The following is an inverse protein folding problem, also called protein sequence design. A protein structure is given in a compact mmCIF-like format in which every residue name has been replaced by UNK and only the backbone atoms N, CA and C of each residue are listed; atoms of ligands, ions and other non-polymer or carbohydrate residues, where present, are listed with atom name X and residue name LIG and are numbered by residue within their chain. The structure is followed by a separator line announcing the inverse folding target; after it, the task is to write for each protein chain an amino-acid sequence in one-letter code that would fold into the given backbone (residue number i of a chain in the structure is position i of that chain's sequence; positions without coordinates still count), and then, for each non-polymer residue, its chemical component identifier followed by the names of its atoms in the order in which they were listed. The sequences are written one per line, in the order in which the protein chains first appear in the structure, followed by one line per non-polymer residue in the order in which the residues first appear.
data_IF_096523195262
#
_entry.id   IF_096523195262
#
_cell.length_a   1.000
_cell.length_b   1.000
_cell.length_c   1.000
_cell.angle_alpha   90.00
_cell.angle_beta   90.00
_cell.angle_gamma   90.00
#
_symmetry.space_group_name_H-M   'P 1'
#
loop_
_entity.id
_entity.type
_entity.pdbx_description
1 polymer ?
#
# COMPACT_ATOMS: atom_id res chain seq x y z
N UNK A 1 13.15 -0.96 -7.22
CA UNK A 1 13.60 -0.21 -5.74
C UNK A 1 12.32 -0.45 -4.70
N UNK A 2 12.04 0.05 -3.55
CA UNK A 2 11.33 -0.55 -3.04
C UNK A 2 11.00 1.14 -1.96
N UNK A 3 9.96 1.15 -1.24
CA UNK A 3 9.75 2.04 -0.98
C UNK A 3 8.63 1.65 0.36
N UNK A 4 8.79 2.11 1.48
CA UNK A 4 7.85 1.73 2.51
C UNK A 4 7.11 3.36 2.98
N UNK A 5 5.94 3.35 3.14
CA UNK A 5 5.26 4.62 3.48
C UNK A 5 4.09 3.44 4.50
N UNK A 6 3.20 4.68 5.30
CA UNK A 6 2.20 4.93 5.80
C UNK A 6 0.88 5.18 4.75
N UNK A 7 0.33 4.70 4.11
CA UNK A 7 -0.73 4.86 3.37
C UNK A 7 -2.19 5.92 4.04
N UNK A 8 -2.26 5.87 5.46
CA UNK A 8 -3.16 5.92 6.32
C UNK A 8 -4.78 5.19 6.08
N UNK A 9 -5.53 5.54 6.83
CA UNK A 9 -7.01 4.80 6.70
C UNK A 9 -7.26 5.35 5.56
N UNK A 10 -7.66 4.30 4.49
CA UNK A 10 -8.89 4.49 3.39
C UNK A 10 -8.90 3.20 2.78
N UNK A 11 -10.21 3.60 2.11
CA UNK A 11 -10.86 2.18 1.43
C UNK A 11 -10.59 1.71 0.63
N UNK A 12 -10.38 0.12 -0.22
CA UNK A 12 -10.17 -0.23 -1.68
C UNK A 12 -10.70 0.10 -2.58
N UNK A 13 -9.68 0.51 -3.55
CA UNK A 13 -9.75 1.60 -4.58
C UNK A 13 -9.47 2.89 -4.32
N UNK A 14 -9.57 3.40 -3.26
CA UNK A 14 -8.96 4.77 -2.55
C UNK A 14 -7.67 4.92 -3.95
N UNK A 15 -7.48 5.92 -3.76
CA UNK A 15 -6.20 6.62 -4.51
C UNK A 15 -5.50 6.96 -2.96
N UNK A 16 -4.12 6.73 -3.41
CA UNK A 16 -3.12 6.62 -2.38
C UNK A 16 -1.39 7.06 -3.29
N UNK A 17 -0.89 8.54 -2.52
CA UNK A 17 0.00 8.80 -2.61
C UNK A 17 1.30 8.56 -2.29
N UNK A 18 1.93 7.84 -2.93
CA UNK A 18 3.25 7.13 -2.27
C UNK A 18 4.71 8.59 -2.80
N UNK A 19 5.12 8.34 -2.10
CA UNK A 19 6.60 8.67 -2.07
C UNK A 19 7.90 8.58 -2.62
N UNK A 20 7.61 8.01 -4.03
CA UNK A 20 8.40 7.81 -5.04
C UNK A 20 7.70 8.18 -6.80
N UNK A 21 8.53 8.41 -7.60
CA UNK A 21 7.79 8.11 -9.26
C UNK A 21 8.34 6.46 -9.44
N UNK A 22 6.60 6.06 -9.74
CA UNK A 22 6.77 4.85 -10.52
C UNK A 22 6.65 5.03 -11.82
N UNK A 23 7.56 4.15 -12.54
CA UNK A 23 7.09 3.77 -13.93
C UNK A 23 6.38 2.16 -13.74
N UNK A 24 6.54 1.29 -13.07
CA UNK A 24 5.79 0.22 -13.24
C UNK A 24 6.18 -0.61 -11.98
N UNK A 25 4.83 -1.53 -11.33
CA UNK A 25 4.77 -2.33 -9.61
C UNK A 25 4.62 -3.55 -9.86
N UNK A 26 5.92 -4.05 -9.46
CA UNK A 26 6.56 -5.24 -9.15
C UNK A 26 5.38 -6.28 -8.34
N UNK A 27 5.66 -5.46 -7.13
CA UNK A 27 4.82 -5.94 -5.99
C UNK A 27 4.61 -5.39 -5.33
N UNK A 28 3.46 -5.67 -4.16
CA UNK A 28 2.50 -5.03 -2.58
C UNK A 28 2.61 -5.51 -2.22
N UNK A 29 2.85 -5.36 -0.86
CA UNK A 29 2.98 -6.08 1.06
C UNK A 29 2.34 -5.12 1.84
N UNK A 30 0.53 -5.37 2.21
CA UNK A 30 0.42 -4.50 3.45
C UNK A 30 0.55 -4.76 4.74
N UNK A 31 1.36 -4.68 5.68
CA UNK A 31 1.57 -4.95 6.74
C UNK A 31 0.58 -4.38 7.56
N UNK A 32 -0.28 -5.28 8.36
CA UNK A 32 -1.35 -4.99 9.26
C UNK A 32 -0.63 -4.59 10.22
N UNK A 33 -0.95 -3.67 11.02
CA UNK A 33 -0.35 -2.96 12.09
C UNK A 33 -1.34 -2.59 13.24
N UNK A 34 -2.73 -3.14 13.06
CA UNK A 34 -3.79 -2.80 13.81
C UNK A 34 -4.52 -4.22 13.88
N UNK A 35 -5.01 -4.37 14.68
CA UNK A 35 -6.26 -6.01 14.29
C UNK A 35 -7.25 -5.60 14.59
N UNK A 36 -7.87 -4.47 15.61
CA UNK A 36 -9.21 -4.30 16.20
C UNK A 36 -9.91 -3.84 14.87
N UNK A 37 -10.72 -4.07 14.88
CA UNK A 37 -12.48 -3.22 14.42
C UNK A 37 -13.05 -2.19 15.56
N UNK A 38 -13.65 -0.86 15.64
CA UNK A 38 -13.79 -0.14 16.10
C UNK A 38 -15.08 -0.82 17.64
N UNK A 39 -15.29 -2.09 17.66
CA UNK A 39 -15.93 -2.61 18.55
C UNK A 39 -14.85 -3.48 19.42
N UNK A 40 -13.73 -3.59 19.07
CA UNK A 40 -12.69 -4.00 20.01
C UNK A 40 -12.47 -5.86 19.67
N UNK A 41 -13.01 -6.02 18.63
CA UNK A 41 -13.04 -7.81 18.23
C UNK A 41 -12.10 -7.29 17.21
N UNK A 42 -10.34 -8.37 17.16
CA UNK A 42 -9.45 -8.65 16.67
C UNK A 42 -10.01 -9.48 15.25
N UNK A 43 -10.38 -8.58 14.13
CA UNK A 43 -11.20 -9.02 12.78
C UNK A 43 -10.19 -9.44 11.69
N UNK A 44 -8.96 -9.42 11.60
CA UNK A 44 -7.50 -9.89 11.05
C UNK A 44 -6.32 -10.15 11.97
N UNK A 45 -5.53 -11.18 11.03
CA UNK A 45 -3.92 -11.44 11.52
C UNK A 45 -2.84 -10.52 11.33
N UNK A 46 -2.45 -9.77 12.36
CA UNK A 46 -0.89 -8.99 12.51
C UNK A 46 -0.33 -9.40 11.75
N UNK A 47 0.22 -8.62 10.23
CA UNK A 47 1.43 -9.25 9.79
C UNK A 47 1.76 -9.23 8.09
N UNK A 48 2.47 -9.49 7.44
CA UNK A 48 1.94 -9.01 6.09
C UNK A 48 1.22 -10.06 5.42
N UNK A 49 0.35 -9.24 4.62
CA UNK A 49 -0.75 -9.61 3.02
C UNK A 49 -0.72 -8.96 2.33
N UNK A 50 -0.35 -10.40 1.06
CA UNK A 50 -0.30 -9.71 -0.29
C UNK A 50 -1.51 -9.02 -0.69
N UNK A 51 -1.18 -7.70 -1.63
CA UNK A 51 -1.92 -6.88 -1.81
C UNK A 51 -2.23 -6.72 -3.77
N UNK A 52 -3.22 -6.17 -4.17
CA UNK A 52 -2.76 -5.81 -5.51
C UNK A 52 -2.68 -4.46 -5.33
N UNK A 53 -1.46 -3.86 -5.91
CA UNK A 53 -1.50 -2.22 -5.93
C UNK A 53 -1.33 -1.70 -7.99
N UNK A 54 -2.50 -1.16 -8.16
CA UNK A 54 -2.81 -0.45 -9.27
C UNK A 54 -2.23 0.92 -9.70
N UNK A 55 -1.27 1.29 -10.73
CA UNK A 55 -0.49 2.69 -10.99
C UNK A 55 -1.91 3.15 -11.53
N UNK A 56 -2.12 4.55 -10.71
CA UNK A 56 -3.31 5.53 -11.35
C UNK A 56 -2.26 6.40 -12.16
N UNK A 57 -1.22 6.91 -11.60
CA UNK A 57 -0.21 8.02 -12.23
C UNK A 57 1.65 7.81 -11.70
N UNK A 58 2.45 8.53 -12.07
CA UNK A 58 3.58 8.47 -11.52
C UNK A 58 3.94 7.96 -10.27
N UNK A 59 2.73 8.93 -9.43
CA UNK A 59 2.98 9.24 -7.99
C UNK A 59 1.74 8.63 -6.76
N UNK A 60 0.67 7.89 -7.82
CA UNK A 60 -0.64 7.66 -7.17
C UNK A 60 -1.03 5.85 -7.63
N UNK A 61 -1.18 5.41 -6.50
CA UNK A 61 -1.57 3.90 -6.86
C UNK A 61 -3.35 3.81 -5.94
N UNK A 62 -3.79 2.59 -6.46
CA UNK A 62 -4.78 2.27 -5.69
C UNK A 62 -4.69 0.57 -4.77
N UNK A 63 -5.17 0.13 -3.90
CA UNK A 63 -4.79 -1.15 -3.74
C UNK A 63 -6.33 -1.62 -3.96
N UNK A 64 -6.33 -3.09 -3.53
CA UNK A 64 -7.84 -3.86 -3.76
C UNK A 64 -8.11 -4.27 -1.95
N UNK A 65 -7.46 -3.45 -1.18
CA UNK A 65 -7.88 -3.88 -0.12
C UNK A 65 -7.51 -2.27 1.08
N UNK A 66 -9.05 -2.42 1.89
CA UNK A 66 -8.73 -1.74 2.63
C UNK A 66 -7.31 -1.18 4.23
N UNK A 67 -6.82 -0.19 3.65
CA UNK A 67 -5.81 0.39 5.33
C UNK A 67 -6.39 0.76 6.04
N UNK A 68 -5.48 0.50 7.27
CA UNK A 68 -5.98 1.85 8.64
C UNK A 68 -4.55 2.56 8.98
N UNK A 69 -4.65 3.17 9.54
CA UNK A 69 -3.59 4.51 9.92
C UNK A 69 -2.19 3.58 10.87
N UNK A 70 -2.46 2.35 10.81
CA UNK A 70 -1.15 1.24 11.73
C UNK A 70 -0.33 0.83 10.07
N UNK A 71 -1.29 0.92 9.29
CA UNK A 71 -0.36 -0.43 8.59
C UNK A 71 0.48 0.43 7.44
N UNK A 72 1.40 -0.36 7.22
CA UNK A 72 2.47 -0.34 6.46
C UNK A 72 2.84 -0.59 4.83
N UNK A 73 2.55 0.01 3.94
CA UNK A 73 2.85 -0.66 2.58
C UNK A 73 3.84 -0.64 2.13
N UNK A 74 4.59 -1.90 1.71
CA UNK A 74 5.80 -2.04 1.58
C UNK A 74 5.57 -2.40 -0.50
N UNK A 75 5.78 -1.41 -1.61
CA UNK A 75 6.07 -1.44 -2.55
C UNK A 75 7.59 -1.70 -3.01
N UNK A 76 7.62 -2.59 -4.14
CA UNK A 76 8.32 -2.77 -5.06
C UNK A 76 7.89 -2.17 -6.29
N UNK A 77 8.92 -2.07 -7.07
CA UNK A 77 8.52 -0.64 -7.82
C UNK A 77 9.82 -0.67 -8.95
N UNK A 78 9.65 -0.57 -10.21
CA UNK A 78 9.97 0.23 -11.14
C UNK A 78 10.05 1.84 -11.06
N UNK A 79 11.55 2.58 -10.68
CA UNK A 79 11.47 3.88 -10.98
C UNK A 79 11.41 4.97 -12.37
N UNK A 80 10.36 5.71 -12.35
CA UNK A 80 10.05 7.02 -13.38
C UNK A 80 12.06 7.02 -13.90
N UNK A 81 11.69 7.48 -14.96
CA UNK A 81 13.57 7.79 -15.48
C UNK A 81 14.79 6.73 -15.30
N UNK A 82 14.27 5.79 -14.93
CA UNK A 82 15.24 4.52 -14.62
C UNK A 82 15.84 4.35 -16.19
N UNK A 83 15.39 4.23 -17.15
CA UNK A 83 15.87 3.79 -18.24
C UNK A 83 16.75 5.46 -19.28
N UNK A 84 17.57 5.05 -19.20
CA UNK A 84 19.08 6.14 -19.40
C UNK A 84 20.11 4.80 -20.42
#
# INVERSE_FOLDING_TARGET
MIVVTAPGDTSAGDEITVPAKIAEIVSAVLFKGHAVDEDGSATYTIGPTSVTATKVDESTIKLDADTAAEDLLILNFVPAGAYV
#
